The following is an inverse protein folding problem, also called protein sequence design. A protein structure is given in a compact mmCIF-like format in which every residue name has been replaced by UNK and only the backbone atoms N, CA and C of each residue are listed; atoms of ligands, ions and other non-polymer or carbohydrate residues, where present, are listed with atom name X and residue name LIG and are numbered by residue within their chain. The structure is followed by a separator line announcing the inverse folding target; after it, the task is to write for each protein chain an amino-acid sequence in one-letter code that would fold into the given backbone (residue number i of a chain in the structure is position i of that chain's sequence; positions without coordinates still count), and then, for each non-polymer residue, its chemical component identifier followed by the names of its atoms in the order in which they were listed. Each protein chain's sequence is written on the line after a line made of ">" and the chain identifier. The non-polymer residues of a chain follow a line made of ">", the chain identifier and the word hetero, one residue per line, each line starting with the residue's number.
data_IF_910146115887
#
_entry.id   IF_910146115887
#
_cell.length_a   1.000
_cell.length_b   1.000
_cell.length_c   1.000
_cell.angle_alpha   90.00
_cell.angle_beta   90.00
_cell.angle_gamma   90.00
#
_symmetry.space_group_name_H-M   'P 1'
#
loop_
_entity.id
_entity.type
_entity.pdbx_description
1 polymer ?
#
# COMPACT_ATOMS: atom_id res chain seq x y z
N UNK A 1 -19.02 16.03 15.71
CA UNK A 1 -19.27 15.56 14.26
C UNK A 1 -20.44 14.86 14.23
N UNK A 2 -21.59 15.08 13.36
CA UNK A 2 -22.41 14.19 13.35
C UNK A 2 -22.37 13.28 12.33
N UNK A 3 -22.22 12.05 12.03
CA UNK A 3 -22.23 10.52 11.75
C UNK A 3 -23.80 10.25 10.76
N UNK A 4 -23.79 9.99 9.55
CA UNK A 4 -24.71 9.54 8.75
C UNK A 4 -25.35 8.43 9.68
N UNK A 5 -26.88 7.78 8.95
CA UNK A 5 -26.85 6.89 9.91
C UNK A 5 -27.11 5.56 9.48
N UNK A 6 -26.61 5.52 8.36
CA UNK A 6 -25.79 4.13 7.84
C UNK A 6 -24.65 3.47 8.88
N UNK A 7 -23.76 4.56 9.02
CA UNK A 7 -22.79 4.50 9.59
C UNK A 7 -22.60 4.18 11.03
N UNK A 8 -24.46 4.65 11.84
CA UNK A 8 -24.37 4.76 12.86
C UNK A 8 -24.43 3.05 13.30
N UNK A 9 -25.65 2.92 12.22
CA UNK A 9 -26.04 1.39 12.52
C UNK A 9 -25.04 0.45 12.08
N UNK A 10 -24.04 0.01 11.45
CA UNK A 10 -22.84 -0.50 11.18
C UNK A 10 -21.87 -0.27 12.39
N UNK A 11 -21.93 1.13 13.63
CA UNK A 11 -20.77 1.00 14.27
C UNK A 11 -21.81 0.65 15.29
N UNK A 12 -22.85 0.39 15.24
CA UNK A 12 -23.51 -0.32 16.83
C UNK A 12 -23.53 -1.97 16.73
N UNK A 13 -23.09 -2.68 15.64
CA UNK A 13 -22.78 -3.54 15.67
C UNK A 13 -21.17 -4.21 16.16
N UNK A 14 -20.43 -3.45 16.29
CA UNK A 14 -19.19 -3.15 16.66
C UNK A 14 -18.98 -2.85 17.96
N UNK A 15 -18.31 -4.05 18.97
CA UNK A 15 -18.17 -3.08 20.71
C UNK A 15 -16.26 -2.25 20.51
N UNK A 16 -16.54 -1.17 20.94
CA UNK A 16 -14.94 -0.06 20.53
C UNK A 16 -14.02 -0.98 22.12
N UNK A 17 -14.55 -1.70 22.68
CA UNK A 17 -14.08 -2.16 23.54
C UNK A 17 -13.07 -3.60 23.71
N UNK A 18 -13.81 -4.18 22.67
CA UNK A 18 -13.40 -5.40 22.22
C UNK A 18 -12.12 -5.36 21.17
N UNK A 19 -11.26 -6.59 21.54
CA UNK A 19 -10.08 -6.85 20.47
C UNK A 19 -10.43 -8.15 19.85
N UNK A 20 -10.80 -7.88 18.87
CA UNK A 20 -11.73 -9.04 17.76
C UNK A 20 -10.35 -9.39 17.33
N UNK A 21 -10.56 -11.36 17.14
CA UNK A 21 -9.43 -12.09 16.17
C UNK A 21 -9.19 -11.54 14.72
N UNK A 22 -8.24 -11.46 13.88
CA UNK A 22 -8.20 -10.65 12.53
C UNK A 22 -9.49 -11.07 11.47
N UNK A 23 -9.67 -12.46 11.96
CA UNK A 23 -10.34 -13.07 10.83
C UNK A 23 -12.15 -12.73 11.08
N UNK A 24 -12.69 -12.73 12.62
CA UNK A 24 -13.66 -12.68 13.11
C UNK A 24 -13.64 -10.60 12.19
N UNK A 25 -12.46 -10.07 13.03
CA UNK A 25 -12.96 -8.51 12.74
C UNK A 25 -13.05 -8.27 11.42
N UNK A 26 -12.35 -8.79 10.16
CA UNK A 26 -12.77 -8.69 8.84
C UNK A 26 -13.79 -9.47 8.17
N UNK A 27 -14.63 -10.09 9.00
CA UNK A 27 -16.13 -10.66 8.74
C UNK A 27 -16.91 -9.73 8.96
N UNK A 28 -16.36 -8.72 9.72
CA UNK A 28 -17.61 -7.79 10.67
C UNK A 28 -16.93 -6.47 9.73
N UNK A 29 -16.30 -6.13 9.58
CA UNK A 29 -15.82 -5.39 8.35
C UNK A 29 -16.64 -5.50 7.17
N UNK A 30 -16.55 -6.97 6.44
CA UNK A 30 -17.54 -7.79 5.25
C UNK A 30 -18.77 -7.20 5.69
N UNK A 31 -19.55 -7.32 6.92
CA UNK A 31 -20.76 -7.05 7.04
C UNK A 31 -21.26 -5.53 7.22
N UNK A 32 -20.42 -5.07 7.84
CA UNK A 32 -20.87 -3.41 8.13
C UNK A 32 -20.10 -2.37 6.52
N UNK A 33 -19.87 -2.92 5.74
CA UNK A 33 -19.90 -2.20 4.65
C UNK A 33 -21.38 -1.65 4.32
N UNK A 34 -21.27 -0.52 3.77
CA UNK A 34 -22.83 -0.04 3.61
C UNK A 34 -22.71 0.48 2.33
N UNK A 35 -21.88 1.11 1.35
CA UNK A 35 -21.72 1.71 0.03
C UNK A 35 -22.37 1.30 -0.85
N UNK A 36 -22.36 1.81 -1.94
CA UNK A 36 -23.07 0.94 -3.00
C UNK A 36 -21.87 0.51 -4.34
N UNK A 37 -20.59 0.73 -3.72
CA UNK A 37 -19.23 0.28 -4.15
C UNK A 37 -18.33 -0.55 -4.07
N UNK A 38 -18.08 -0.82 -4.81
CA UNK A 38 -16.86 -2.03 -4.00
C UNK A 38 -15.75 -1.47 -2.64
N UNK A 39 -16.25 -1.45 -1.40
CA UNK A 39 -15.22 -0.74 -0.61
C UNK A 39 -13.89 -1.29 -0.59
N UNK A 40 -13.05 -0.52 -0.50
CA UNK A 40 -11.40 -1.02 0.04
C UNK A 40 -11.26 -1.16 1.19
N UNK A 41 -10.47 -2.13 1.87
CA UNK A 41 -10.59 -2.86 2.95
C UNK A 41 -9.28 -2.18 3.29
N UNK A 42 -8.65 -1.08 4.24
CA UNK A 42 -7.54 -0.87 4.78
C UNK A 42 -7.57 -1.58 6.16
N UNK A 43 -5.68 -1.21 6.05
CA UNK A 43 -5.43 -1.50 7.44
C UNK A 43 -4.39 -0.25 8.30
N UNK A 44 -4.45 -0.11 9.29
CA UNK A 44 -4.06 1.01 10.15
C UNK A 44 -3.22 0.47 11.69
N UNK A 45 -1.93 0.34 11.64
CA UNK A 45 -0.97 -0.10 12.20
C UNK A 45 -0.43 0.88 13.25
N UNK A 46 -0.44 0.79 14.19
CA UNK A 46 0.34 1.77 15.23
C UNK A 46 1.68 1.34 15.81
N UNK A 47 2.41 1.65 15.70
CA UNK A 47 4.14 1.01 16.01
C UNK A 47 4.29 2.05 17.10
N UNK A 48 5.12 1.07 18.12
CA UNK A 48 6.26 1.68 18.99
C UNK A 48 7.53 2.14 19.03
N UNK A 49 7.92 2.91 17.65
CA UNK A 49 8.89 3.83 17.20
C UNK A 49 8.69 5.24 17.01
N UNK A 50 10.12 5.77 17.20
CA UNK A 50 9.89 7.36 16.77
C UNK A 50 9.82 7.42 15.56
N UNK A 51 9.28 8.31 14.55
CA UNK A 51 9.51 8.66 13.10
C UNK A 51 10.50 9.56 13.05
N UNK A 52 11.05 10.67 14.05
CA UNK A 52 11.41 11.58 13.73
C UNK A 52 13.40 11.05 14.01
N UNK A 53 13.48 9.59 14.11
CA UNK A 53 14.82 8.66 14.02
C UNK A 53 14.92 8.13 12.82
N UNK A 54 15.75 8.82 11.87
CA UNK A 54 16.05 7.82 10.71
C UNK A 54 16.14 6.24 10.78
N UNK A 55 16.85 5.61 12.01
CA UNK A 55 17.01 4.17 12.12
C UNK A 55 15.53 3.75 12.87
N UNK A 56 14.36 4.32 12.74
CA UNK A 56 13.64 4.06 13.56
C UNK A 56 12.82 3.76 12.53
N UNK A 57 11.98 4.35 11.66
CA UNK A 57 11.82 4.66 9.58
C UNK A 57 11.78 3.47 9.37
N UNK A 58 10.04 2.89 9.37
CA UNK A 58 9.77 1.65 8.72
C UNK A 58 9.02 1.65 7.21
N UNK A 59 9.74 1.64 6.48
CA UNK A 59 9.49 1.34 4.69
C UNK A 59 9.76 0.06 4.58
N UNK A 60 8.93 0.05 3.07
CA UNK A 60 9.14 -1.40 2.44
C UNK A 60 8.07 -1.54 1.14
N UNK A 61 7.99 -2.23 1.00
CA UNK A 61 6.92 -3.14 -0.15
C UNK A 61 6.69 -4.69 0.14
N UNK A 62 5.55 -5.31 -0.19
CA UNK A 62 5.03 -6.66 -0.45
C UNK A 62 4.07 -6.56 -1.25
N UNK A 63 4.41 -7.83 -1.95
CA UNK A 63 3.20 -8.17 -3.13
C UNK A 63 2.28 -9.00 -2.07
N UNK A 64 1.32 -8.68 -2.31
CA UNK A 64 -0.42 -9.04 -1.42
C UNK A 64 -0.40 -10.74 -2.40
N UNK A 65 -0.88 -11.58 -1.67
CA UNK A 65 -0.91 -12.85 -2.19
C UNK A 65 -2.44 -12.76 -3.30
N UNK A 66 -3.27 -12.28 -2.52
CA UNK A 66 -4.36 -11.70 -3.40
C UNK A 66 -4.65 -10.55 -4.30
N UNK A 67 -3.33 -10.15 -3.97
CA UNK A 67 -3.69 -8.64 -5.22
C UNK A 67 -4.40 -7.58 -3.89
N UNK A 68 -4.65 -6.09 -4.59
CA UNK A 68 -5.62 -5.34 -4.16
C UNK A 68 -6.75 -5.09 -4.87
N UNK A 69 -6.81 -5.89 -5.50
CA UNK A 69 -8.03 -6.06 -6.58
C UNK A 69 -8.79 -4.45 -7.13
N UNK A 70 -7.20 -3.61 -7.61
CA UNK A 70 -7.29 -2.38 -8.51
C UNK A 70 -6.55 -2.79 -9.60
N UNK A 71 -6.58 -2.60 -10.86
CA UNK A 71 -6.00 -2.10 -11.75
C UNK A 71 -4.95 -1.36 -12.04
N UNK A 72 -3.63 -1.37 -11.95
CA UNK A 72 -2.53 -0.42 -12.04
C UNK A 72 -2.06 -0.23 -13.07
N UNK A 73 -2.15 1.28 -13.67
CA UNK A 73 -1.19 1.69 -14.53
C UNK A 73 0.18 1.93 -14.43
N UNK A 74 0.63 1.04 -15.01
CA UNK A 74 2.42 0.83 -14.83
C UNK A 74 3.43 2.08 -15.69
N UNK A 75 3.82 3.21 -15.13
CA UNK A 75 4.91 3.61 -16.63
C UNK A 75 6.36 3.51 -16.17
N UNK A 76 7.03 2.91 -16.89
CA UNK A 76 8.35 2.74 -16.58
C UNK A 76 9.66 3.32 -17.31
N UNK A 77 10.28 3.75 -17.00
CA UNK A 77 11.73 4.63 -17.41
C UNK A 77 12.39 3.73 -17.69
N UNK A 78 13.08 3.33 -19.05
CA UNK A 78 13.97 2.31 -19.23
C UNK A 78 14.20 2.82 -20.58
N UNK A 79 15.40 2.36 -20.96
CA UNK A 79 16.30 1.96 -22.40
C UNK A 79 16.96 0.44 -22.94
N UNK A 80 16.44 0.80 -24.15
CA UNK A 80 17.22 -0.34 -24.63
C UNK A 80 15.96 -1.95 -24.67
N UNK A 81 16.77 -2.82 -24.64
CA UNK A 81 16.47 -4.30 -24.67
C UNK A 81 15.56 -4.32 -23.27
N UNK A 82 15.47 -3.56 -21.98
CA UNK A 82 15.06 -3.09 -21.13
C UNK A 82 13.44 -2.59 -21.23
N UNK A 83 13.74 -1.61 -21.78
CA UNK A 83 12.01 -1.43 -22.21
C UNK A 83 11.31 -2.57 -23.12
N UNK A 84 12.42 -3.00 -23.83
CA UNK A 84 11.14 -3.91 -24.13
C UNK A 84 10.78 -5.08 -23.99
N UNK A 85 11.57 -5.48 -22.78
CA UNK A 85 11.23 -6.43 -21.44
C UNK A 85 10.02 -5.70 -20.61
N UNK A 86 10.06 -4.49 -20.75
CA UNK A 86 8.69 -4.28 -19.65
C UNK A 86 7.93 -4.16 -20.32
N UNK A 87 7.96 -3.24 -21.75
CA UNK A 87 6.87 -4.12 -22.58
C UNK A 87 5.98 -5.12 -22.69
N UNK A 88 6.88 -6.40 -22.71
CA UNK A 88 6.59 -7.35 -22.96
C UNK A 88 6.15 -8.27 -21.62
N UNK A 89 6.53 -7.73 -20.79
CA UNK A 89 5.46 -7.60 -18.78
C UNK A 89 4.51 -6.92 -18.84
N UNK A 90 4.50 -6.29 -19.81
CA UNK A 90 2.58 -5.69 -19.56
C UNK A 90 2.86 -4.12 -19.05
N UNK A 91 3.35 -3.49 -19.51
CA UNK A 91 3.92 -2.34 -18.47
C UNK A 91 2.68 -1.40 -19.90
N UNK A 92 2.06 0.12 -18.79
CA UNK A 92 0.90 0.40 -19.60
C UNK A 92 1.65 1.45 -20.76
N UNK A 93 2.93 1.80 -19.92
CA UNK A 93 3.51 3.31 -20.44
C UNK A 93 4.95 2.96 -20.70
N UNK A 94 6.24 2.70 -21.21
CA UNK A 94 7.50 2.61 -21.68
C UNK A 94 8.33 3.81 -22.23
N UNK A 95 8.89 4.34 -21.63
CA UNK A 95 9.68 5.47 -22.50
C UNK A 95 11.08 6.21 -21.77
N UNK A 96 11.68 7.36 -22.67
CA UNK A 96 12.62 7.79 -21.91
C UNK A 96 12.56 9.15 -21.74
N UNK A 97 13.09 10.18 -22.49
CA UNK A 97 12.92 11.58 -22.38
C UNK A 97 11.25 12.05 -22.38
N UNK A 98 11.25 11.50 -23.55
CA UNK A 98 9.83 11.75 -24.28
C UNK A 98 9.22 12.11 -22.90
N UNK A 99 8.55 10.82 -22.01
CA UNK A 99 7.35 10.83 -21.06
C UNK A 99 8.00 11.80 -20.01
N UNK A 100 9.51 12.14 -19.64
CA UNK A 100 9.29 13.44 -18.98
C UNK A 100 9.16 14.64 -19.34
N UNK A 101 9.03 14.88 -20.56
CA UNK A 101 8.69 16.30 -21.03
C UNK A 101 7.13 16.01 -21.14
N UNK A 102 6.42 15.04 -21.63
CA UNK A 102 5.32 15.31 -21.26
C UNK A 102 4.66 15.47 -19.67
N UNK A 103 5.02 15.12 -18.89
CA UNK A 103 4.69 14.82 -17.39
C UNK A 103 4.90 16.33 -17.14
N UNK A 104 6.07 16.95 -17.28
CA UNK A 104 6.42 18.38 -17.68
C UNK A 104 5.51 19.04 -18.14
N UNK A 105 5.37 18.98 -18.95
CA UNK A 105 4.73 20.42 -19.78
C UNK A 105 2.82 20.19 -20.13
N UNK A 106 2.37 18.60 -20.00
CA UNK A 106 1.23 18.70 -20.05
C UNK A 106 0.43 18.35 -18.27
N UNK A 107 1.41 18.33 -17.44
CA UNK A 107 0.80 17.66 -16.38
C UNK A 107 0.05 16.35 -16.26
N UNK A 108 0.44 15.35 -17.49
CA UNK A 108 -0.12 13.98 -17.53
C UNK A 108 0.65 12.73 -16.46
N UNK A 109 -0.55 12.58 -15.39
CA UNK A 109 -0.57 11.28 -14.64
C UNK A 109 -1.72 10.36 -14.79
N UNK A 110 -1.61 9.65 -15.70
CA UNK A 110 -2.89 8.37 -15.87
C UNK A 110 -1.92 7.23 -16.02
N UNK A 111 -1.19 7.24 -14.86
CA UNK A 111 -0.37 6.44 -14.34
C UNK A 111 -0.21 6.50 -12.47
N UNK A 112 -0.30 5.01 -12.10
CA UNK A 112 -0.31 4.97 -10.50
C UNK A 112 0.96 4.59 -10.16
N UNK A 113 1.75 3.60 -10.79
CA UNK A 113 2.74 3.11 -10.52
C UNK A 113 4.00 3.66 -11.37
N UNK A 114 5.16 4.47 -10.87
CA UNK A 114 6.27 4.27 -11.83
C UNK A 114 7.46 3.53 -11.12
N UNK A 115 8.25 2.81 -12.21
CA UNK A 115 9.25 1.86 -11.85
C UNK A 115 10.21 2.90 -12.84
N UNK A 116 11.58 2.84 -12.35
CA UNK A 116 12.39 3.47 -13.21
C UNK A 116 14.04 1.99 -12.80
N UNK A 117 14.83 1.95 -14.44
CA UNK A 117 15.84 1.50 -14.18
C UNK A 117 16.60 2.57 -13.32
N UNK A 118 17.87 1.97 -12.62
CA UNK A 118 19.00 2.71 -12.30
C UNK A 118 19.55 3.78 -13.08
N UNK A 119 19.86 3.70 -14.13
CA UNK A 119 20.47 4.32 -15.43
C UNK A 119 19.70 5.78 -15.59
N UNK A 120 18.13 5.34 -15.24
CA UNK A 120 17.05 6.58 -16.14
C UNK A 120 16.76 7.20 -14.63
N UNK A 121 17.69 6.58 -13.45
CA UNK A 121 17.24 7.81 -12.24
C UNK A 121 17.76 9.29 -12.50
N UNK A 122 18.70 10.07 -12.68
CA UNK A 122 19.30 11.21 -13.27
C UNK A 122 18.05 11.98 -14.03
N UNK A 123 17.26 11.10 -14.83
CA UNK A 123 16.48 11.49 -15.66
C UNK A 123 14.96 12.01 -14.84
N UNK A 124 14.83 10.99 -14.30
CA UNK A 124 13.41 11.06 -13.56
C UNK A 124 13.82 11.47 -12.25
N UNK A 125 15.29 12.30 -11.60
CA UNK A 125 15.12 13.16 -10.86
C UNK A 125 14.61 14.10 -10.96
N UNK A 126 14.55 14.61 -12.58
CA UNK A 126 14.23 16.20 -12.60
C UNK A 126 12.88 15.98 -12.32
N UNK A 127 12.22 14.92 -12.10
CA UNK A 127 10.36 15.08 -11.85
C UNK A 127 10.53 15.02 -10.31
N UNK A 128 11.01 14.81 -9.12
CA UNK A 128 11.26 14.80 -8.07
C UNK A 128 9.89 15.60 -7.18
N UNK A 129 10.08 17.17 -8.11
CA UNK A 129 9.57 18.12 -7.34
C UNK A 129 7.92 17.97 -7.56
N UNK A 130 7.10 16.97 -8.72
CA UNK A 130 5.61 16.80 -9.42
C UNK A 130 5.83 15.41 -8.99
N UNK A 131 6.31 14.12 -8.67
CA UNK A 131 5.99 13.07 -8.48
C UNK A 131 6.23 12.32 -6.90
N UNK A 132 7.26 13.40 -6.44
CA UNK A 132 7.33 13.15 -4.70
C UNK A 132 6.16 14.01 -3.95
N UNK A 133 5.43 14.92 -4.18
CA UNK A 133 4.19 15.17 -3.85
C UNK A 133 3.36 14.26 -3.74
N UNK A 134 3.03 13.57 -5.11
CA UNK A 134 2.00 12.62 -5.26
C UNK A 134 2.46 11.48 -4.76
N UNK A 135 3.55 11.49 -4.58
CA UNK A 135 4.30 9.56 -3.64
C UNK A 135 4.28 8.71 -4.75
N UNK A 136 4.63 9.12 -5.88
CA UNK A 136 4.72 8.31 -7.54
C UNK A 136 6.52 8.04 -7.78
N UNK A 137 7.38 8.77 -6.76
CA UNK A 137 8.76 8.85 -6.89
C UNK A 137 9.07 7.30 -6.89
N UNK A 138 10.01 6.94 -7.74
CA UNK A 138 10.55 5.74 -7.69
C UNK A 138 11.52 5.99 -6.90
N UNK A 139 11.87 4.44 -6.04
CA UNK A 139 12.85 4.49 -4.43
C UNK A 139 13.13 3.18 -4.51
N UNK A 140 14.17 2.87 -4.49
CA UNK A 140 14.96 1.57 -4.20
C UNK A 140 14.37 0.62 -3.04
N UNK A 141 14.16 1.26 -2.09
CA UNK A 141 13.75 0.82 -0.49
C UNK A 141 12.06 0.03 -0.71
N UNK A 142 11.37 0.91 -1.94
CA UNK A 142 9.84 0.06 -2.58
C UNK A 142 10.37 -0.59 -3.61
N UNK A 143 11.36 -0.75 -4.18
CA UNK A 143 11.80 -2.04 -5.47
C UNK A 143 11.06 -1.23 -6.58
N UNK A 144 10.85 -0.78 -6.54
CA UNK A 144 10.77 0.21 -7.84
C UNK A 144 11.53 0.80 -8.67
N UNK A 145 13.03 1.24 -8.43
CA UNK A 145 14.27 1.51 -8.68
C UNK A 145 14.56 0.11 -8.54
N UNK A 146 15.16 -0.73 -9.88
CA UNK A 146 15.64 -1.84 -10.30
C UNK A 146 16.19 -1.97 -11.45
N UNK A 147 17.38 -2.93 -11.61
CA UNK A 147 17.86 -3.09 -13.30
C UNK A 147 16.87 -3.84 -13.59
N UNK A 148 16.11 -4.98 -13.16
CA UNK A 148 14.83 -5.73 -13.53
C UNK A 148 13.63 -4.76 -13.54
N UNK A 149 13.00 -4.12 -15.04
CA UNK A 149 11.74 -3.67 -15.13
C UNK A 149 10.92 -4.30 -15.42
N UNK A 150 11.54 -5.62 -16.17
CA UNK A 150 9.65 -6.77 -16.26
C UNK A 150 9.39 -7.33 -14.98
N UNK A 151 10.06 -7.68 -14.05
CA UNK A 151 9.81 -8.63 -12.91
C UNK A 151 8.87 -6.99 -11.81
N UNK A 152 10.00 -6.01 -11.87
CA UNK A 152 8.93 -5.04 -11.35
C UNK A 152 7.70 -4.30 -12.09
N UNK A 153 7.33 -4.65 -13.00
CA UNK A 153 6.40 -4.43 -13.60
C UNK A 153 4.97 -5.53 -13.27
N UNK A 154 5.24 -6.73 -13.70
CA UNK A 154 4.80 -8.13 -12.87
C UNK A 154 4.68 -8.18 -11.52
N UNK A 155 4.87 -7.55 -10.88
CA UNK A 155 4.96 -7.52 -8.98
C UNK A 155 3.90 -5.88 -8.69
N UNK A 156 3.90 -5.49 -9.96
CA UNK A 156 3.42 -3.82 -9.49
C UNK A 156 1.40 -4.06 -9.93
N UNK A 157 1.56 -5.24 -10.80
CA UNK A 157 0.25 -5.85 -11.51
C UNK A 157 -0.50 -6.61 -10.67
N UNK A 158 0.61 -7.68 -10.10
CA UNK A 158 0.12 -8.63 -9.24
C UNK A 158 -0.13 -7.78 -8.02
N UNK A 159 -0.38 -6.58 -7.47
CA UNK A 159 -0.79 -5.93 -6.21
C UNK A 159 0.28 -5.52 -4.97
N UNK A 160 1.29 -5.27 -5.99
CA UNK A 160 2.15 -5.01 -4.68
C UNK A 160 1.93 -3.80 -4.08
N UNK A 161 2.06 -3.65 -2.36
CA UNK A 161 1.49 -2.42 -1.64
C UNK A 161 2.76 -1.94 -0.95
N UNK A 162 3.04 -0.51 -1.30
CA UNK A 162 3.92 0.14 -0.23
C UNK A 162 3.84 0.26 0.83
N UNK A 163 4.40 0.06 1.72
CA UNK A 163 3.90 0.84 3.09
C UNK A 163 4.85 1.49 3.60
N UNK A 164 4.71 2.76 4.64
CA UNK A 164 5.57 3.86 5.11
C UNK A 164 4.73 4.30 6.30
N UNK A 165 6.06 4.39 7.61
CA UNK A 165 5.34 4.85 8.22
C UNK A 165 5.37 6.64 8.25
N UNK A 166 4.29 7.01 8.91
CA UNK A 166 3.95 8.76 8.97
C UNK A 166 4.63 9.08 10.05
N UNK A 167 3.78 10.66 10.15
CA UNK A 167 4.56 11.36 11.25
C UNK A 167 4.05 10.72 12.78
N UNK A 168 2.86 10.37 12.84
CA UNK A 168 1.98 10.16 14.03
C UNK A 168 2.44 8.25 14.45
N UNK A 169 3.19 7.95 13.49
CA UNK A 169 3.76 6.57 13.73
C UNK A 169 2.94 5.31 13.64
N UNK A 170 2.29 5.75 12.46
CA UNK A 170 1.24 4.87 11.91
C UNK A 170 1.26 4.17 10.63
N UNK A 171 1.26 3.05 10.28
CA UNK A 171 1.14 2.55 8.80
C UNK A 171 -0.40 2.23 8.32
N UNK A 172 -0.82 3.04 7.36
CA UNK A 172 -1.58 2.93 6.48
C UNK A 172 -1.61 1.76 5.18
N UNK A 173 -2.01 0.96 5.57
CA UNK A 173 -2.20 0.04 3.66
C UNK A 173 -3.54 -0.48 3.20
N UNK A 174 -4.28 -0.41 1.85
CA UNK A 174 -5.19 -1.08 1.33
C UNK A 174 -4.80 -2.72 1.74
N UNK A 175 -5.53 -3.88 2.48
CA UNK A 175 -5.64 -5.23 2.10
C UNK A 175 -6.56 -5.49 0.88
N UNK A 176 -6.95 -5.36 0.68
CA UNK A 176 -8.01 -5.62 -0.75
C UNK A 176 -9.62 -4.98 -0.62
N UNK A 177 -10.55 -5.44 -1.33
CA UNK A 177 -12.05 -5.34 -1.39
C UNK A 177 -12.80 -5.87 -0.70
N UNK A 178 -14.09 -5.46 -0.25
CA UNK A 178 -14.80 -6.12 0.47
C UNK A 178 -15.34 -7.24 -0.52
N UNK A 179 -15.42 -7.37 -1.86
CA UNK A 179 -15.93 -8.23 -2.69
C UNK A 179 -14.58 -9.46 -2.56
N UNK A 180 -13.84 -9.54 -2.14
CA UNK A 180 -12.95 -10.52 -1.54
C UNK A 180 -13.43 -11.28 -0.60
N UNK A 181 -13.94 -10.68 0.03
CA UNK A 181 -14.45 -11.71 1.26
C UNK A 181 -12.94 -12.09 2.33
N UNK A 182 -13.35 -12.43 3.57
CA UNK A 182 -12.99 -12.30 4.89
C UNK A 182 -11.86 -13.16 4.80
N UNK A 183 -11.68 -14.13 4.15
CA UNK A 183 -10.62 -15.45 3.83
C UNK A 183 -9.60 -14.99 2.99
N UNK A 184 -9.69 -14.15 1.93
CA UNK A 184 -8.97 -13.58 0.88
C UNK A 184 -8.19 -12.61 1.87
N UNK A 185 -8.91 -11.45 1.97
CA UNK A 185 -8.83 -10.69 3.29
C UNK A 185 -7.46 -11.13 4.53
N UNK A 186 -8.19 -12.31 4.94
CA UNK A 186 -7.23 -12.46 5.92
C UNK A 186 -5.79 -12.83 5.60
N UNK A 187 -5.67 -13.23 4.38
CA UNK A 187 -4.26 -13.99 3.76
C UNK A 187 -3.53 -13.05 3.46
N UNK A 188 -4.30 -11.97 3.06
CA UNK A 188 -3.48 -10.62 2.70
C UNK A 188 -3.11 -10.05 3.82
N UNK A 189 -4.08 -9.50 5.32
CA UNK A 189 -3.80 -9.23 6.49
C UNK A 189 -2.50 -9.78 6.85
N UNK A 190 -2.58 -11.17 7.15
CA UNK A 190 -1.72 -12.16 7.22
C UNK A 190 0.36 -12.08 6.95
N UNK A 191 -0.04 -11.76 5.75
CA UNK A 191 1.46 -11.33 4.41
C UNK A 191 1.79 -9.97 5.41
N UNK A 192 0.75 -8.55 5.22
CA UNK A 192 1.53 -7.64 5.13
C UNK A 192 1.79 -7.50 7.04
N UNK A 193 1.14 -7.98 7.60
CA UNK A 193 1.50 -7.90 9.36
C UNK A 193 2.92 -8.73 9.65
N UNK A 194 3.07 -9.85 8.70
CA UNK A 194 3.93 -10.56 8.99
C UNK A 194 5.48 -9.89 8.29
N UNK A 195 5.52 -9.22 7.04
CA UNK A 195 6.21 -8.03 6.58
C UNK A 195 6.28 -6.81 7.32
N UNK A 196 5.84 -6.71 8.34
CA UNK A 196 5.47 -5.43 8.85
C UNK A 196 6.64 -5.58 10.57
N UNK A 197 6.51 -7.09 10.80
CA UNK A 197 7.24 -7.10 12.23
C UNK A 197 8.45 -7.90 11.68
N UNK A 198 8.62 -8.60 10.19
CA UNK A 198 10.26 -8.87 9.73
C UNK A 198 10.99 -7.22 9.71
N UNK A 199 9.87 -6.12 9.39
CA UNK A 199 10.56 -5.10 9.42
C UNK A 199 11.15 -4.38 10.31
N UNK A 200 10.56 -4.92 11.80
CA UNK A 200 10.79 -4.35 12.83
C UNK A 200 12.34 -3.71 13.34
N UNK A 201 12.93 -2.47 13.73
CA UNK A 201 14.04 -1.80 13.51
C UNK A 201 14.96 -2.12 14.50
N UNK A 202 16.38 -2.64 14.65
CA UNK A 202 16.62 -3.26 15.84
C UNK A 202 17.01 -2.27 17.02
N UNK A 203 16.56 -0.48 16.94
CA UNK A 203 16.44 0.21 17.88
C UNK A 203 14.67 0.60 18.40
N UNK A 204 14.10 -0.21 17.87
CA UNK A 204 12.55 -0.61 18.68
C UNK A 204 12.90 -1.23 19.97
N UNK A 205 12.38 -0.29 21.23
CA UNK A 205 12.18 -0.89 21.99
C UNK A 205 10.77 -1.17 22.79
N UNK A 206 11.03 -2.48 23.25
CA UNK A 206 9.35 -2.55 24.16
C UNK A 206 8.28 -3.16 23.46
N UNK A 207 6.83 -3.27 22.83
CA UNK A 207 6.17 -2.90 22.54
C UNK A 207 5.98 -2.85 20.88
N UNK A 208 5.87 -3.58 20.17
CA UNK A 208 6.22 -2.98 18.46
C UNK A 208 4.73 -2.76 17.86
N UNK A 209 4.27 -3.35 18.03
CA UNK A 209 2.72 -2.95 17.39
C UNK A 209 1.85 -2.87 18.54
N UNK A 210 1.70 -1.49 18.90
CA UNK A 210 0.54 -0.84 19.80
C UNK A 210 -0.98 -0.97 19.50
N UNK A 211 -1.02 -0.84 18.31
CA UNK A 211 -2.64 -0.65 18.18
C UNK A 211 -2.48 -0.97 16.55
N UNK A 212 -3.71 -2.28 16.26
CA UNK A 212 -4.04 -2.70 14.61
C UNK A 212 -5.91 -2.19 14.63
N UNK A 213 -5.89 -1.73 13.52
CA UNK A 213 -7.23 -1.28 12.97
C UNK A 213 -7.45 -1.82 11.53
N UNK A 214 -8.70 -2.28 11.38
CA UNK A 214 -9.00 -2.64 10.16
C UNK A 214 -10.42 -1.67 9.88
N UNK A 215 -10.62 -1.26 8.41
CA UNK A 215 -11.96 -0.54 8.29
C UNK A 215 -12.10 -0.59 6.88
N UNK A 216 -13.19 -0.77 6.20
CA UNK A 216 -14.03 -0.22 5.24
C UNK A 216 -13.93 1.24 5.07
N UNK A 217 -13.74 1.69 3.48
CA UNK A 217 -14.10 2.91 3.03
C UNK A 217 -14.88 3.81 4.10
N UNK A 218 -16.11 3.39 3.65
CA UNK A 218 -17.28 4.04 4.49
C UNK A 218 -17.47 3.74 5.80
N UNK A 219 -16.66 2.73 6.20
CA UNK A 219 -17.13 1.93 7.98
C UNK A 219 -16.77 2.22 9.10
N UNK A 220 -16.87 1.86 9.81
CA UNK A 220 -16.24 2.06 11.35
C UNK A 220 -14.72 0.78 11.34
N UNK A 221 -14.11 1.77 12.55
CA UNK A 221 -12.65 1.14 12.30
C UNK A 221 -12.98 -0.18 13.13
N UNK A 222 -12.83 -1.34 13.35
CA UNK A 222 -12.70 -2.57 13.92
C UNK A 222 -11.37 -3.01 14.38
N UNK A 223 -11.11 -3.19 15.70
CA UNK A 223 -9.96 -3.42 16.66
C UNK A 223 -9.59 -4.54 16.35
N UNK A 224 -8.21 -5.00 15.91
CA UNK A 224 -7.54 -6.19 15.72
C UNK A 224 -6.52 -7.09 16.88
N UNK A 225 -6.89 -8.04 17.18
CA UNK A 225 -5.39 -8.12 17.91
C UNK A 225 -4.41 -8.97 17.18
N UNK A 226 -3.37 -8.17 16.66
CA UNK A 226 -2.42 -8.28 16.19
C UNK A 226 -1.01 -9.35 16.65
N UNK A 227 -1.39 -9.54 17.87
CA UNK A 227 -0.53 -10.91 18.24
C UNK A 227 -0.46 -12.14 18.30
N UNK A 228 -2.13 -12.36 17.58
CA UNK A 228 -2.65 -13.99 17.64
C UNK A 228 -2.45 -14.04 16.41
N UNK A 229 -1.34 -14.12 15.91
CA UNK A 229 -1.28 -14.29 14.63
C UNK A 229 0.15 -15.48 14.40
N UNK A 230 0.88 -15.53 15.44
CA UNK A 230 1.74 -16.57 15.80
C UNK A 230 1.65 -17.36 16.32
#
# INVERSE_FOLDING_TARGET
>A
MFRGKKYQESAKQIDKATLYDPKEGLELICKTASAKFDETVELHVKLGVDSRHADQQVRGAIVLPNGTGKSVRVLVFAKGDKADAAKAAGADYVGEMDLVEKILKENWFDFDVVVATPDMMGVVGRLGKVLGPKGLMPSPKSGTVTPDAAKAVQEAKAGKVEYRLDKTNIIHCPIGKVSFGADKLFENYSALIGAIIKAKPAAAKGQYIKSCVAASTMGPGVKMNANKQL
#
